data_IF_330500342563
#
_entry.id   IF_330500342563
#
_cell.length_a   1.000
_cell.length_b   1.000
_cell.length_c   1.000
_cell.angle_alpha   90.00
_cell.angle_beta   90.00
_cell.angle_gamma   90.00
#
_symmetry.space_group_name_H-M   'P 1'
#
loop_
_entity.id
_entity.type
_entity.pdbx_description
1 polymer ?
#
# COMPACT_ATOMS: atom_id res chain seq x y z
N UNK A 1 -5.77 27.97 -0.98
CA UNK A 1 -4.67 26.86 0.05
C UNK A 1 -4.93 25.72 -0.31
N UNK A 2 -4.56 25.40 -1.58
CA UNK A 2 -4.76 23.11 -2.38
C UNK A 2 -3.64 22.33 -1.46
N UNK A 3 -3.85 21.55 -0.29
CA UNK A 3 -2.41 21.12 -0.14
C UNK A 3 -3.10 19.52 -0.89
N UNK A 4 -2.43 19.36 -1.90
CA UNK A 4 -2.42 17.83 -2.59
C UNK A 4 -0.89 17.24 -2.02
N UNK A 5 -1.31 16.43 -1.39
CA UNK A 5 -0.17 15.05 -0.66
C UNK A 5 -0.27 13.95 -1.53
N UNK A 6 1.05 13.99 -2.00
CA UNK A 6 0.81 12.90 -2.96
C UNK A 6 1.91 11.35 -2.30
N UNK A 7 1.03 10.33 -2.53
CA UNK A 7 1.84 8.94 -1.81
C UNK A 7 2.53 8.82 -2.21
N UNK A 8 3.53 8.35 -2.06
CA UNK A 8 5.08 7.94 -3.06
C UNK A 8 4.53 6.35 -2.90
N UNK A 9 3.76 5.81 -4.11
CA UNK A 9 4.23 4.79 -4.06
C UNK A 9 5.26 4.37 -5.42
N UNK A 10 5.98 3.41 -3.47
CA UNK A 10 7.58 2.69 -4.06
C UNK A 10 7.29 1.52 -4.72
N UNK A 11 7.56 0.97 -6.07
CA UNK A 11 7.65 0.08 -6.74
C UNK A 11 9.01 0.31 -6.70
N UNK A 12 9.82 -0.24 -6.36
CA UNK A 12 10.93 -1.19 -6.26
C UNK A 12 11.39 -2.83 -7.02
N UNK A 13 11.48 -1.95 -8.59
CA UNK A 13 12.13 -3.02 -9.83
C UNK A 13 13.28 -3.13 -10.10
N UNK A 14 14.02 -3.98 -9.35
CA UNK A 14 15.10 -4.31 -9.89
C UNK A 14 15.37 -5.60 -11.08
N UNK A 15 15.31 -4.76 -12.17
CA UNK A 15 16.04 -5.95 -13.15
C UNK A 15 16.38 -4.57 -14.05
N UNK A 16 17.47 -5.23 -14.78
CA UNK A 16 18.24 -4.43 -15.39
C UNK A 16 18.21 -3.79 -17.16
N UNK A 17 18.46 -2.96 -17.59
CA UNK A 17 18.70 -2.38 -18.82
C UNK A 17 18.45 -3.08 -19.83
N UNK A 18 17.04 -3.49 -20.27
CA UNK A 18 17.51 -3.37 -21.88
C UNK A 18 16.43 -2.27 -22.64
N UNK A 19 17.02 -2.12 -23.48
CA UNK A 19 16.57 -0.74 -24.16
C UNK A 19 15.95 -1.10 -25.50
N UNK A 20 14.56 -0.87 -25.23
CA UNK A 20 13.72 -1.07 -26.04
C UNK A 20 12.67 0.42 -26.53
N UNK A 21 12.74 1.23 -27.11
CA UNK A 21 12.29 1.99 -27.79
C UNK A 21 10.80 1.61 -28.69
N UNK A 22 9.67 1.78 -27.77
CA UNK A 22 8.75 1.71 -28.83
C UNK A 22 7.70 2.85 -28.69
N UNK A 23 7.72 3.53 -29.51
CA UNK A 23 6.85 5.21 -29.13
C UNK A 23 5.20 4.60 -29.38
N UNK A 24 4.47 4.43 -28.06
CA UNK A 24 3.48 5.40 -27.91
C UNK A 24 3.77 5.86 -26.54
N UNK A 25 3.77 7.02 -26.64
CA UNK A 25 3.04 8.54 -25.25
C UNK A 25 1.78 8.20 -25.04
N UNK A 26 1.55 7.03 -24.95
CA UNK A 26 -0.74 7.22 -23.93
C UNK A 26 0.47 7.95 -22.83
N UNK A 27 -0.81 9.23 -23.10
CA UNK A 27 -1.07 10.26 -21.84
C UNK A 27 -1.50 9.09 -20.55
N UNK A 28 -0.98 10.29 -19.48
CA UNK A 28 -1.80 9.37 -17.85
C UNK A 28 -3.05 9.94 -18.46
N UNK A 29 -4.08 9.64 -19.25
CA UNK A 29 -5.23 9.84 -19.57
C UNK A 29 -6.03 9.58 -18.21
N UNK A 30 -6.75 10.75 -16.84
CA UNK A 30 -7.69 10.17 -16.04
C UNK A 30 -8.21 8.88 -16.07
N UNK A 31 -7.65 7.70 -15.40
CA UNK A 31 -8.23 6.39 -14.92
C UNK A 31 -9.86 7.22 -14.66
N UNK A 32 -10.91 6.98 -15.48
CA UNK A 32 -12.02 7.74 -15.53
C UNK A 32 -13.15 7.25 -13.88
N UNK A 33 -13.38 8.32 -13.42
CA UNK A 33 -14.46 7.99 -11.99
C UNK A 33 -15.71 6.83 -12.43
N UNK A 34 -15.67 6.92 -13.28
CA UNK A 34 -16.77 6.01 -14.11
C UNK A 34 -16.24 4.13 -14.18
N UNK A 35 -14.98 3.73 -14.32
CA UNK A 35 -14.67 2.79 -14.13
C UNK A 35 -14.41 2.01 -12.76
N UNK A 36 -14.37 2.89 -11.82
CA UNK A 36 -14.32 2.06 -10.64
C UNK A 36 -16.03 2.13 -9.98
N UNK A 37 -16.65 2.82 -10.30
CA UNK A 37 -18.11 2.21 -10.15
C UNK A 37 -18.69 1.43 -10.69
N UNK A 38 -18.22 0.66 -11.41
CA UNK A 38 -18.95 -0.24 -12.22
C UNK A 38 -17.69 -1.71 -11.52
N UNK A 39 -16.69 -1.51 -11.55
CA UNK A 39 -15.87 -2.79 -10.03
C UNK A 39 -17.01 -2.72 -8.78
N UNK A 40 -17.40 -3.51 -9.27
CA UNK A 40 -18.43 -4.25 -7.97
C UNK A 40 -16.75 -5.11 -7.26
N UNK A 41 -16.63 -4.63 -6.27
CA UNK A 41 -15.84 -5.37 -5.46
C UNK A 41 -16.23 -6.59 -5.01
N UNK A 42 -16.92 -6.93 -5.12
CA UNK A 42 -18.12 -7.95 -5.17
C UNK A 42 -17.23 -9.15 -5.81
N UNK A 43 -17.18 -8.96 -7.11
CA UNK A 43 -16.57 -10.69 -7.77
C UNK A 43 -15.16 -10.34 -7.91
N UNK A 44 -14.20 -9.51 -7.52
CA UNK A 44 -12.59 -9.87 -6.84
C UNK A 44 -12.41 -10.69 -6.38
N UNK A 45 -12.68 -11.03 -5.51
CA UNK A 45 -12.45 -12.67 -4.64
C UNK A 45 -12.31 -13.51 -4.94
N UNK A 46 -13.10 -13.91 -6.28
CA UNK A 46 -12.73 -14.93 -7.01
C UNK A 46 -12.00 -14.87 -8.13
N UNK A 47 -11.49 -13.92 -8.83
CA UNK A 47 -10.21 -13.13 -9.42
C UNK A 47 -9.27 -13.76 -9.22
N UNK A 48 -8.88 -13.55 -7.63
CA UNK A 48 -7.89 -13.13 -6.65
C UNK A 48 -7.41 -14.47 -6.54
N UNK A 49 -8.06 -15.68 -6.30
CA UNK A 49 -7.71 -16.96 -5.71
C UNK A 49 -6.99 -17.72 -7.03
N UNK A 50 -6.61 -17.40 -8.24
CA UNK A 50 -5.56 -17.45 -9.10
C UNK A 50 -4.41 -16.91 -8.63
N UNK A 51 -3.98 -15.71 -8.28
CA UNK A 51 -3.14 -14.93 -7.78
C UNK A 51 -2.56 -15.37 -6.45
N UNK A 52 -3.29 -15.72 -5.54
CA UNK A 52 -3.11 -16.63 -4.22
C UNK A 52 -2.28 -17.85 -4.18
N UNK A 53 -2.90 -18.64 -5.07
CA UNK A 53 -1.93 -19.95 -5.23
C UNK A 53 -0.66 -19.63 -6.38
N UNK A 54 -0.77 -18.64 -7.18
CA UNK A 54 0.80 -18.82 -7.95
C UNK A 54 1.63 -17.61 -7.34
N UNK A 55 0.99 -17.15 -6.08
CA UNK A 55 2.26 -16.82 -4.94
C UNK A 55 2.51 -17.29 -3.63
N UNK A 56 1.58 -18.54 -3.43
CA UNK A 56 1.64 -19.40 -2.21
C UNK A 56 1.32 -18.92 -1.47
N UNK A 57 0.55 -17.87 -1.20
CA UNK A 57 -0.25 -17.16 0.15
C UNK A 57 -1.70 -17.69 0.39
N UNK A 58 -1.85 -17.62 1.59
CA UNK A 58 -3.20 -18.51 1.94
C UNK A 58 -4.17 -17.53 1.64
N UNK A 59 -4.23 -16.38 1.94
CA UNK A 59 -5.18 -15.08 1.98
C UNK A 59 -4.62 -13.54 1.88
N UNK A 60 -5.07 -12.88 1.83
CA UNK A 60 -4.98 -11.25 1.70
C UNK A 60 -6.17 -10.40 2.56
N UNK A 61 -5.94 -9.38 2.70
CA UNK A 61 -6.66 -8.15 2.55
C UNK A 61 -5.95 -6.95 2.26
N UNK A 62 -7.15 -6.38 1.03
CA UNK A 62 -7.24 -5.78 0.16
C UNK A 62 -8.40 -4.36 0.67
N UNK A 63 -7.56 -2.82 1.06
CA UNK A 63 -7.82 -1.61 1.41
C UNK A 63 -8.09 -0.56 0.62
N UNK A 64 -8.63 -0.03 -0.09
CA UNK A 64 -8.85 1.27 -0.87
C UNK A 64 -9.79 2.03 -0.16
N UNK A 65 -8.63 3.26 -0.14
CA UNK A 65 -9.54 4.88 0.47
C UNK A 65 -10.13 6.00 -0.87
N UNK A 66 -11.07 5.96 -1.19
CA UNK A 66 -11.01 6.78 -2.24
C UNK A 66 -12.77 7.73 -1.93
N UNK A 67 -12.73 9.22 -1.81
CA UNK A 67 -13.31 9.94 -1.87
C UNK A 67 -13.92 10.30 -0.04
N UNK A 68 -13.21 9.70 1.07
CA UNK A 68 -13.55 9.27 2.20
C UNK A 68 -13.76 8.47 2.02
N UNK A 69 -14.04 7.66 1.67
CA UNK A 69 -14.73 6.17 2.02
C UNK A 69 -13.72 5.07 1.80
N UNK A 70 -13.70 3.80 2.80
CA UNK A 70 -13.09 2.63 3.14
C UNK A 70 -13.51 1.53 2.21
N UNK A 71 -12.74 0.96 1.33
CA UNK A 71 -13.26 -0.51 1.01
C UNK A 71 -12.48 -1.35 1.22
N UNK A 72 -12.78 -2.94 2.17
CA UNK A 72 -12.41 -3.33 2.53
C UNK A 72 -13.00 -4.71 1.86
N UNK A 73 -11.52 -5.68 1.35
CA UNK A 73 -11.62 -7.10 0.81
C UNK A 73 -11.17 -8.16 1.41
N UNK A 74 -11.71 -8.67 2.40
CA UNK A 74 -11.07 -10.11 2.77
C UNK A 74 -10.74 -11.08 1.79
N UNK A 75 -9.94 -11.70 1.07
CA UNK A 75 -9.97 -13.02 0.12
C UNK A 75 -8.50 -14.03 0.60
N UNK A 76 -9.30 -15.42 0.96
CA UNK A 76 -8.84 -16.91 1.44
C UNK A 76 -9.05 -16.63 2.87
N UNK A 77 -7.47 -16.95 3.42
CA UNK A 77 -7.75 -17.90 4.65
C UNK A 77 -6.46 -17.29 5.33
N UNK A 78 -6.43 -16.79 6.86
CA UNK A 78 -5.57 -16.37 7.47
C UNK A 78 -4.41 -17.26 8.07
N UNK A 79 -4.45 -18.65 7.68
CA UNK A 79 -3.89 -19.90 8.05
C UNK A 79 -3.40 -20.81 6.58
N UNK A 80 -2.25 -21.29 7.09
CA UNK A 80 -1.95 -22.29 6.23
C UNK A 80 -3.15 -23.58 5.97
N UNK A 81 -3.72 -24.41 6.77
CA UNK A 81 -4.15 -25.16 7.10
C UNK A 81 -5.59 -24.76 5.97
N UNK A 82 -6.14 -23.65 6.22
CA UNK A 82 -6.97 -22.98 5.10
C UNK A 82 -8.32 -23.09 5.48
N UNK A 83 -8.32 -23.15 7.13
CA UNK A 83 -9.10 -23.54 8.06
C UNK A 83 -10.36 -22.23 8.43
N UNK A 84 -9.49 -20.83 8.63
CA UNK A 84 -9.84 -19.76 8.94
C UNK A 84 -10.00 -18.39 7.93
N UNK A 85 -11.55 -18.10 7.65
CA UNK A 85 -11.26 -17.12 6.58
C UNK A 85 -10.77 -15.82 7.37
N UNK A 86 -10.35 -15.17 5.86
CA UNK A 86 -10.08 -13.88 6.26
C UNK A 86 -11.20 -13.23 6.25
N UNK A 87 -11.07 -11.93 7.32
CA UNK A 87 -11.85 -10.80 7.64
C UNK A 87 -11.26 -9.42 7.78
N UNK A 88 -12.04 -8.78 7.60
CA UNK A 88 -11.67 -6.95 7.67
C UNK A 88 -10.99 -6.89 8.78
N UNK A 89 -10.96 -7.41 9.83
CA UNK A 89 -10.32 -7.41 11.33
C UNK A 89 -8.74 -8.08 11.56
N UNK A 90 -9.06 -9.14 10.68
CA UNK A 90 -7.76 -10.20 10.72
C UNK A 90 -6.32 -9.53 11.03
N UNK A 91 -5.44 -9.85 12.26
CA UNK A 91 -4.65 -9.27 12.72
C UNK A 91 -3.50 -9.35 11.72
N UNK A 92 -2.53 -8.67 11.22
CA UNK A 92 -1.14 -9.04 10.57
C UNK A 92 -0.07 -8.09 11.11
N UNK A 93 0.94 -9.05 10.91
CA UNK A 93 2.47 -8.24 11.03
C UNK A 93 3.30 -7.52 10.03
N UNK A 94 3.17 -6.28 10.45
CA UNK A 94 3.21 -5.12 8.86
C UNK A 94 4.53 -5.03 9.25
N UNK A 95 5.66 -5.41 9.49
CA UNK A 95 7.34 -5.49 9.27
C UNK A 95 7.67 -4.66 9.40
N UNK A 96 8.58 -3.86 8.01
CA UNK A 96 8.73 -2.53 7.51
C UNK A 96 8.52 -1.79 7.58
N UNK A 97 6.45 -1.52 7.39
CA UNK A 97 5.16 -0.66 7.16
C UNK A 97 5.95 -0.12 8.54
N UNK A 98 6.04 -0.28 9.64
CA UNK A 98 6.13 -0.01 10.52
C UNK A 98 7.05 1.08 10.35
N UNK A 99 7.89 1.36 9.93
CA UNK A 99 9.14 2.38 9.10
C UNK A 99 8.34 3.76 9.30
N UNK A 100 6.97 4.23 8.02
CA UNK A 100 5.79 5.12 7.93
C UNK A 100 5.80 5.77 9.64
N UNK A 101 5.48 4.67 10.34
CA UNK A 101 4.90 5.33 11.48
C UNK A 101 5.93 5.73 12.43
N UNK A 102 6.82 5.60 12.24
CA UNK A 102 7.70 5.94 13.22
C UNK A 102 8.62 7.01 12.52
N UNK A 103 8.93 7.30 11.34
CA UNK A 103 9.08 8.19 10.52
C UNK A 103 8.22 9.66 10.68
N UNK A 104 6.82 8.77 11.20
CA UNK A 104 5.71 10.21 11.56
C UNK A 104 5.53 10.56 13.01
N UNK A 105 6.11 10.00 13.80
CA UNK A 105 6.30 10.73 15.12
C UNK A 105 7.83 10.84 15.09
N UNK A 106 8.61 11.07 14.47
CA UNK A 106 10.07 12.08 14.55
C UNK A 106 9.59 13.11 13.83
N UNK A 107 8.64 12.72 12.78
CA UNK A 107 8.22 14.29 11.91
C UNK A 107 7.74 15.16 13.43
N UNK A 108 6.67 14.41 14.21
CA UNK A 108 6.03 15.03 14.97
C UNK A 108 7.01 15.97 16.10
N UNK A 109 8.09 14.47 16.55
CA UNK A 109 9.00 15.39 17.61
C UNK A 109 9.43 16.78 16.56
N UNK A 110 9.96 16.75 15.85
CA UNK A 110 10.51 17.90 15.00
C UNK A 110 9.78 19.28 14.56
N UNK A 111 8.41 19.01 14.23
CA UNK A 111 7.91 19.70 14.37
C UNK A 111 7.38 20.78 15.68
N UNK A 112 7.15 19.78 16.79
CA UNK A 112 7.43 20.40 18.65
C UNK A 112 8.47 20.69 18.90
N UNK A 113 9.46 20.79 18.13
CA UNK A 113 11.07 21.76 18.22
C UNK A 113 11.71 20.41 19.56
N UNK A 114 11.33 19.42 19.74
CA UNK A 114 11.82 18.24 20.55
C UNK A 114 13.00 17.69 19.74
N UNK A 115 12.98 17.69 18.15
CA UNK A 115 14.05 17.07 17.61
C UNK A 115 14.51 17.73 16.74
N UNK A 116 15.70 17.59 16.62
CA UNK A 116 16.40 18.41 15.15
C UNK A 116 16.73 17.86 14.37
N UNK A 117 16.48 17.65 12.91
CA UNK A 117 16.47 16.60 11.88
C UNK A 117 18.24 16.49 11.46
N UNK A 118 18.33 17.82 11.37
CA UNK A 118 19.98 17.98 10.96
C UNK A 118 20.85 17.76 11.89
N UNK A 119 20.64 18.25 13.15
CA UNK A 119 21.65 17.58 14.20
C UNK A 119 22.11 16.49 14.37
N UNK A 120 23.42 16.36 14.69
CA UNK A 120 23.73 14.83 15.08
C UNK A 120 23.63 14.04 15.80
N UNK A 121 23.63 13.12 15.51
CA UNK A 121 22.52 11.92 16.44
C UNK A 121 23.02 11.94 17.71
N UNK A 122 24.34 12.08 18.12
CA UNK A 122 24.91 11.69 19.41
C UNK A 122 24.63 12.13 20.17
N UNK A 123 23.51 13.92 19.49
CA UNK A 123 22.90 14.60 20.33
C UNK A 123 21.97 14.27 21.09
N UNK A 124 21.32 13.29 20.56
CA UNK A 124 20.18 12.75 21.40
C UNK A 124 20.24 10.97 22.18
N UNK A 125 21.36 10.33 21.49
CA UNK A 125 21.73 8.75 21.61
C UNK A 125 23.05 9.02 22.18
N UNK A 126 23.67 9.18 23.10
CA UNK A 126 25.00 9.81 23.70
C UNK A 126 25.37 7.93 23.85
#
# INVERSE_FOLDING_TARGET
MHKNWIVPLIVWCSTGCTHQENKTTTEVGAVSDSLFREVAFHDLPAQWDSVLRRVHVPGMVVGVVRGGELYVLPIGFRDAALSRPMTSTTPFYIASVTKVFTAQAVLQLAELGDLDLDAPVKKYLP
#
